data_IF_741966052166
#
_entry.id   IF_741966052166
#
_cell.length_a   1.000
_cell.length_b   1.000
_cell.length_c   1.000
_cell.angle_alpha   90.00
_cell.angle_beta   90.00
_cell.angle_gamma   90.00
#
_symmetry.space_group_name_H-M   'P 1'
#
loop_
_entity.id
_entity.type
_entity.pdbx_description
1 polymer ?
#
# COMPACT_ATOMS: atom_id res chain seq x y z
N UNK A 1 11.79 4.67 39.96
CA UNK A 1 12.00 4.03 38.64
C UNK A 1 10.53 4.49 37.63
N UNK A 2 10.78 5.10 36.85
CA UNK A 2 10.50 5.79 35.28
C UNK A 2 10.15 4.32 34.72
N UNK A 3 8.55 4.00 34.93
CA UNK A 3 8.37 3.18 33.57
C UNK A 3 8.36 3.55 32.45
N UNK A 4 9.07 3.42 31.49
CA UNK A 4 9.76 3.72 29.94
C UNK A 4 8.05 3.33 29.48
N UNK A 5 7.23 4.45 28.86
CA UNK A 5 6.34 4.39 28.58
C UNK A 5 6.23 3.56 26.64
N UNK A 6 5.92 2.61 26.23
CA UNK A 6 6.65 2.07 24.94
C UNK A 6 6.03 3.70 24.11
N UNK A 7 7.19 4.18 23.47
CA UNK A 7 6.55 5.49 23.07
C UNK A 7 5.69 4.44 21.36
N UNK A 8 4.56 5.17 21.28
CA UNK A 8 3.41 5.06 20.87
C UNK A 8 4.52 4.81 19.28
N UNK A 9 4.02 3.45 18.67
CA UNK A 9 4.84 3.81 17.28
C UNK A 9 4.01 4.79 16.16
N UNK A 10 4.65 5.62 15.76
CA UNK A 10 3.96 7.04 15.44
C UNK A 10 2.82 7.01 14.60
N UNK A 11 1.56 6.55 15.12
CA UNK A 11 0.69 6.05 13.95
C UNK A 11 0.46 6.76 13.05
N UNK A 12 0.68 6.30 11.51
CA UNK A 12 0.77 7.22 10.37
C UNK A 12 -0.13 8.01 10.62
N UNK A 13 0.07 9.22 10.83
CA UNK A 13 -0.41 10.18 10.46
C UNK A 13 -0.93 10.72 8.93
N UNK A 14 -1.97 11.04 8.69
CA UNK A 14 -2.22 11.41 7.13
C UNK A 14 -2.16 13.39 7.22
N UNK A 15 -1.37 13.51 5.88
CA UNK A 15 -1.21 15.43 6.13
C UNK A 15 -2.84 16.02 5.30
N UNK A 16 -3.37 14.58 4.81
CA UNK A 16 -4.33 15.44 3.90
C UNK A 16 -5.58 14.10 4.23
N UNK A 17 -7.28 14.37 3.99
CA UNK A 17 -7.97 13.89 4.19
C UNK A 17 -7.82 12.69 3.53
N UNK A 18 -7.84 11.63 4.82
CA UNK A 18 -8.19 10.08 4.00
C UNK A 18 -9.04 9.83 2.98
N UNK A 19 -8.99 9.30 1.69
CA UNK A 19 -10.47 8.62 1.45
C UNK A 19 -10.55 7.37 1.72
N UNK A 20 -11.73 7.36 2.30
CA UNK A 20 -11.97 6.02 2.66
C UNK A 20 -13.13 5.46 1.55
N UNK A 21 -12.25 3.99 1.09
CA UNK A 21 -12.82 3.38 0.58
C UNK A 21 -13.79 2.49 0.63
N UNK A 22 -15.08 2.09 -0.16
CA UNK A 22 -15.82 1.17 0.12
C UNK A 22 -15.38 -0.37 0.06
N UNK A 23 -16.33 -1.18 0.62
CA UNK A 23 -16.16 -2.34 0.85
C UNK A 23 -15.28 -3.27 -0.43
N UNK A 24 -16.48 -2.69 -1.71
CA UNK A 24 -16.50 -3.25 -2.74
C UNK A 24 -15.00 -2.20 -3.27
N UNK A 25 -14.83 -1.56 -3.37
CA UNK A 25 -13.40 -0.54 -4.06
C UNK A 25 -12.40 -1.13 -3.21
N UNK A 26 -12.00 -1.43 -1.99
CA UNK A 26 -10.89 -2.35 -1.68
C UNK A 26 -11.31 -3.70 -2.15
N UNK A 27 -12.17 -4.25 -1.88
CA UNK A 27 -11.82 -5.66 -2.92
C UNK A 27 -11.06 -5.62 -4.37
N UNK A 28 -12.11 -4.96 -4.65
CA UNK A 28 -11.49 -4.55 -5.64
C UNK A 28 -10.02 -4.30 -6.48
N UNK A 29 -8.93 -3.09 -5.16
CA UNK A 29 -7.77 -3.07 -5.20
C UNK A 29 -7.02 -4.30 -5.09
N UNK A 30 -7.72 -4.57 -4.15
CA UNK A 30 -6.40 -5.68 -3.69
C UNK A 30 -6.42 -6.86 -4.82
N UNK A 31 -7.66 -7.06 -5.25
CA UNK A 31 -7.32 -8.00 -7.07
C UNK A 31 -6.43 -7.40 -8.20
N UNK A 32 -6.35 -6.54 -8.10
CA UNK A 32 -5.73 -5.23 -8.97
C UNK A 32 -4.40 -5.15 -8.66
N UNK A 33 -4.15 -5.15 -7.44
CA UNK A 33 -2.72 -4.86 -6.85
C UNK A 33 -2.02 -6.00 -7.07
N UNK A 34 -2.86 -7.20 -6.54
CA UNK A 34 -2.60 -8.65 -6.82
C UNK A 34 -1.84 -8.89 -8.54
N UNK A 35 -3.12 -9.08 -9.07
CA UNK A 35 -2.53 -9.19 -10.68
C UNK A 35 -1.25 -8.05 -11.27
N UNK A 36 -1.16 -6.87 -10.93
CA UNK A 36 -0.12 -5.83 -11.04
C UNK A 36 1.05 -6.50 -10.59
N UNK A 37 1.36 -6.80 -9.17
CA UNK A 37 2.14 -7.62 -8.71
C UNK A 37 2.55 -8.83 -9.24
N UNK A 38 1.56 -9.71 -10.17
CA UNK A 38 2.06 -10.96 -10.14
C UNK A 38 2.62 -10.34 -11.72
N UNK A 39 1.76 -9.87 -12.57
CA UNK A 39 1.83 -9.63 -14.03
C UNK A 39 3.54 -9.13 -13.90
N UNK A 40 3.77 -8.15 -13.09
CA UNK A 40 5.16 -7.05 -13.26
C UNK A 40 6.03 -7.98 -12.30
N UNK A 41 6.13 -9.36 -12.18
CA UNK A 41 6.98 -10.02 -11.17
C UNK A 41 7.28 -9.27 -10.03
N UNK A 42 7.20 -8.55 -9.71
CA UNK A 42 7.38 -7.74 -8.66
C UNK A 42 6.64 -8.63 -7.21
N UNK A 43 7.44 -7.77 -6.03
CA UNK A 43 7.51 -8.47 -4.80
C UNK A 43 6.62 -7.56 -3.78
N UNK A 44 5.82 -8.27 -2.82
CA UNK A 44 5.15 -7.15 -1.64
C UNK A 44 6.40 -6.42 -1.00
N UNK A 45 7.77 -6.76 -0.78
CA UNK A 45 8.47 -6.18 -0.53
C UNK A 45 9.28 -4.86 -1.24
N UNK A 46 9.02 -4.98 -2.35
CA UNK A 46 9.36 -4.03 -2.96
C UNK A 46 8.51 -2.57 -3.25
N UNK A 47 6.65 -3.52 -3.42
CA UNK A 47 5.45 -2.56 -2.94
C UNK A 47 5.84 -1.33 -1.05
N UNK A 48 6.06 -2.66 -0.54
CA UNK A 48 6.62 -1.86 0.83
C UNK A 48 7.57 -0.89 0.83
N UNK A 49 8.67 -0.74 0.21
CA UNK A 49 9.87 0.30 0.20
C UNK A 49 9.32 1.25 -0.83
N UNK A 50 8.72 1.08 -1.51
CA UNK A 50 7.74 2.35 -2.73
C UNK A 50 7.10 2.93 -1.85
N UNK A 51 5.75 2.71 -0.88
CA UNK A 51 5.14 2.88 -0.08
C UNK A 51 6.13 3.69 0.90
N UNK A 52 7.36 3.09 1.45
CA UNK A 52 7.91 3.88 2.37
C UNK A 52 9.03 5.05 2.10
N UNK A 53 8.74 5.28 0.46
CA UNK A 53 9.48 6.60 -0.28
C UNK A 53 8.69 7.70 0.26
N UNK A 54 7.16 7.64 -0.25
CA UNK A 54 5.98 8.05 -0.32
C UNK A 54 5.40 8.54 1.10
N UNK A 55 6.70 8.05 2.27
CA UNK A 55 6.33 8.09 3.52
C UNK A 55 5.24 7.52 4.23
N UNK A 56 4.67 6.39 3.62
CA UNK A 56 3.53 5.41 4.53
C UNK A 56 4.34 4.19 4.73
N UNK A 57 4.80 4.50 5.96
CA UNK A 57 5.36 3.23 6.85
C UNK A 57 4.35 2.28 6.58
N UNK A 58 4.93 0.92 6.35
CA UNK A 58 4.06 -0.25 6.15
C UNK A 58 4.78 -1.32 6.40
N UNK A 59 4.67 -2.72 7.29
CA UNK A 59 5.06 -3.74 7.21
C UNK A 59 4.38 -4.80 6.27
N UNK A 60 5.27 -6.06 6.25
CA UNK A 60 4.78 -6.79 5.72
C UNK A 60 3.57 -7.66 6.09
N UNK A 61 3.33 -7.58 7.20
CA UNK A 61 2.33 -8.22 7.81
C UNK A 61 0.98 -6.97 7.68
N UNK A 62 1.19 -5.92 7.50
CA UNK A 62 0.07 -4.83 7.14
C UNK A 62 -0.39 -4.84 6.09
N UNK A 63 0.69 -4.85 5.44
CA UNK A 63 0.55 -5.44 3.82
C UNK A 63 -0.30 -6.57 3.72
N UNK A 64 -0.27 -7.53 3.95
CA UNK A 64 -0.71 -9.24 3.91
C UNK A 64 -2.09 -8.86 4.50
N UNK A 65 -2.38 -8.17 6.05
CA UNK A 65 -3.81 -8.32 6.42
C UNK A 65 -4.47 -7.42 5.71
N UNK A 66 -3.97 -6.23 5.36
CA UNK A 66 -4.97 -5.47 4.16
C UNK A 66 -5.17 -5.56 2.77
N UNK A 67 -4.24 -6.75 2.05
CA UNK A 67 -4.40 -7.26 1.17
C UNK A 67 -5.59 -8.72 1.20
N UNK A 68 -5.28 -8.93 2.16
CA UNK A 68 -6.43 -10.21 2.90
C UNK A 68 -7.66 -9.69 3.18
N UNK A 69 -7.46 -8.59 3.70
CA UNK A 69 -8.98 -7.75 3.72
C UNK A 69 -9.14 -8.06 5.68
N UNK A 70 -8.77 -8.56 6.39
CA UNK A 70 -8.29 -8.79 8.15
C UNK A 70 -8.00 -7.13 8.36
N UNK A 71 -7.17 -6.26 7.56
CA UNK A 71 -7.36 -5.27 8.68
C UNK A 71 -7.89 -3.65 6.88
N UNK A 72 -8.81 -3.74 7.93
CA UNK A 72 -9.64 -2.04 7.35
C UNK A 72 -9.19 -1.15 8.44
N UNK A 73 -9.48 0.63 7.77
CA UNK A 73 -9.44 1.68 8.37
C UNK A 73 -8.08 2.16 7.36
N UNK A 74 -8.25 3.77 8.00
CA UNK A 74 -7.66 4.94 6.71
C UNK A 74 -6.23 4.66 6.09
N UNK A 75 -5.65 4.17 7.16
CA UNK A 75 -4.25 3.72 6.89
C UNK A 75 -4.13 2.68 5.86
N UNK A 76 -4.70 1.61 5.80
CA UNK A 76 -5.22 0.47 4.99
C UNK A 76 -5.98 0.73 3.65
N UNK A 77 -6.79 1.45 3.91
CA UNK A 77 -7.37 2.60 1.99
C UNK A 77 -5.90 3.28 1.71
N UNK A 78 -5.04 3.86 2.18
CA UNK A 78 -4.49 4.68 1.64
C UNK A 78 -3.03 3.50 0.93
N UNK A 79 -3.16 2.59 1.80
CA UNK A 79 -2.03 1.62 1.65
C UNK A 79 -2.86 0.62 0.05
N UNK A 80 -4.07 0.60 0.17
CA UNK A 80 -4.30 -0.27 -0.82
C UNK A 80 -4.18 1.23 -2.42
N UNK A 81 -4.59 2.71 -2.21
CA UNK A 81 -5.13 3.65 -3.05
C UNK A 81 -3.23 3.70 -3.63
N UNK A 82 -2.52 4.07 -2.90
CA UNK A 82 -0.46 4.54 -3.25
C UNK A 82 -0.29 2.83 -3.63
N UNK A 83 -1.31 1.67 -3.66
CA UNK A 83 0.16 1.09 -3.61
C UNK A 83 -0.90 0.52 -5.70
N UNK A 84 -1.94 0.62 -5.72
CA UNK A 84 -2.23 0.87 -7.00
C UNK A 84 -1.75 1.79 -7.77
N UNK A 85 -1.65 3.28 -7.64
CA UNK A 85 -0.79 4.44 -8.56
C UNK A 85 0.56 4.01 -8.09
N UNK A 86 1.39 3.62 -7.36
CA UNK A 86 2.64 3.40 -7.88
C UNK A 86 2.93 2.13 -8.75
N UNK A 87 2.03 1.32 -8.76
CA UNK A 87 1.74 -0.41 -9.94
C UNK A 87 1.39 0.23 -11.02
N UNK A 88 0.88 1.28 -10.89
CA UNK A 88 0.08 2.18 -12.63
C UNK A 88 1.34 3.04 -12.99
N UNK A 89 1.80 3.47 -12.37
CA UNK A 89 3.37 4.43 -12.87
C UNK A 89 4.24 3.84 -13.30
N UNK A 90 4.25 2.45 -12.56
CA UNK A 90 5.32 1.51 -12.82
C UNK A 90 4.77 0.96 -14.44
N UNK A 91 3.65 0.30 -14.32
CA UNK A 91 3.37 -0.05 -15.55
C UNK A 91 3.17 0.78 -16.66
N UNK A 92 2.93 2.33 -16.53
CA UNK A 92 3.14 3.34 -17.73
C UNK A 92 4.59 3.02 -18.09
N UNK A 93 5.93 3.42 -17.14
CA UNK A 93 7.14 3.14 -17.66
C UNK A 93 7.61 2.27 -18.41
N UNK A 94 7.15 1.10 -17.92
CA UNK A 94 7.51 -0.31 -18.39
C UNK A 94 7.15 -0.52 -19.69
N UNK A 95 5.95 -0.23 -19.71
CA UNK A 95 4.72 -0.23 -21.25
C UNK A 95 5.23 1.00 -22.35
N UNK A 96 6.11 1.93 -21.76
CA UNK A 96 6.23 3.25 -22.84
C UNK A 96 7.75 2.28 -23.06
N UNK A 97 8.68 1.15 -23.14
CA UNK A 97 9.41 1.11 -23.42
C UNK A 97 9.39 -0.36 -24.35
N UNK A 98 7.94 -0.16 -24.72
CA UNK A 98 7.99 -1.06 -26.04
C UNK A 98 6.55 -0.32 -27.27
N UNK A 99 7.05 0.57 -28.00
CA UNK A 99 7.01 1.09 -28.92
C UNK A 99 8.21 1.08 -29.84
N UNK A 100 7.41 0.51 -31.38
CA UNK A 100 9.00 -0.01 -32.14
C UNK A 100 10.09 1.14 -33.07
#
# INVERSE_FOLDING_TARGET
MMVGNPTPRPYWTPDAPVVRLTEQERTSYREQIRELVAGASLTFTWLIRQLSDEGLMTDKYEMSATLSGVRTGDKADEILRRSLDILHRYQMRMGSCGEP
#
